data_IF_295646498464
#
_entry.id   IF_295646498464
#
_cell.length_a   1.000
_cell.length_b   1.000
_cell.length_c   1.000
_cell.angle_alpha   90.00
_cell.angle_beta   90.00
_cell.angle_gamma   90.00
#
_symmetry.space_group_name_H-M   'P 1'
#
loop_
_entity.id
_entity.type
_entity.pdbx_description
1 polymer ?
#
# COMPACT_ATOMS: atom_id res chain seq x y z
N UNK A 1 18.86 -63.10 11.77
CA UNK A 1 17.61 -62.94 12.25
C UNK A 1 18.39 -61.27 11.54
N UNK A 2 17.48 -60.41 10.64
CA UNK A 2 17.83 -58.93 10.47
C UNK A 2 17.14 -58.04 11.18
N UNK A 3 17.48 -56.84 11.47
CA UNK A 3 16.83 -55.43 11.63
C UNK A 3 18.37 -54.54 11.34
N UNK A 4 18.05 -53.85 10.58
CA UNK A 4 17.42 -52.47 10.19
C UNK A 4 18.15 -51.04 10.62
N UNK A 5 19.04 -50.76 8.98
CA UNK A 5 19.50 -49.16 9.24
C UNK A 5 18.44 -48.14 9.19
N UNK A 6 18.47 -47.43 10.70
CA UNK A 6 18.15 -46.36 11.10
C UNK A 6 19.05 -45.06 10.73
N UNK A 7 18.57 -44.50 9.68
CA UNK A 7 18.94 -43.24 8.91
C UNK A 7 18.38 -41.72 10.28
N UNK A 8 18.72 -41.06 10.77
CA UNK A 8 17.93 -39.79 11.26
C UNK A 8 18.42 -39.45 12.32
N UNK A 9 18.63 -37.62 12.61
CA UNK A 9 17.79 -37.04 12.49
C UNK A 9 19.45 -35.73 12.86
N UNK A 10 19.80 -35.13 11.31
CA UNK A 10 20.39 -34.06 11.44
C UNK A 10 19.53 -32.83 12.07
N UNK A 11 19.93 -32.21 13.92
CA UNK A 11 19.71 -30.82 14.24
C UNK A 11 19.32 -30.12 13.39
N UNK A 12 17.73 -29.58 12.84
CA UNK A 12 17.82 -28.45 12.14
C UNK A 12 17.89 -27.09 13.44
N UNK A 13 18.97 -26.70 13.19
CA UNK A 13 19.21 -25.27 14.00
C UNK A 13 18.08 -24.35 13.45
N UNK A 14 17.12 -24.23 14.47
CA UNK A 14 15.83 -22.98 14.14
C UNK A 14 16.86 -21.81 14.91
N UNK A 15 17.38 -21.24 13.44
CA UNK A 15 17.41 -19.83 14.15
C UNK A 15 16.28 -19.64 14.24
N UNK A 16 16.30 -18.66 15.39
CA UNK A 16 15.06 -17.82 15.68
C UNK A 16 14.79 -16.74 15.12
N UNK A 17 14.55 -16.19 14.02
CA UNK A 17 14.21 -15.31 13.39
C UNK A 17 13.39 -14.48 14.23
N UNK A 18 14.51 -13.48 15.62
CA UNK A 18 13.30 -12.91 15.87
C UNK A 18 12.42 -11.91 14.90
N UNK A 19 11.01 -12.60 16.25
CA UNK A 19 9.86 -11.12 15.63
C UNK A 19 10.48 -10.27 14.66
N UNK A 20 10.43 -9.62 13.55
CA UNK A 20 10.50 -8.06 13.81
C UNK A 20 9.40 -7.31 14.56
N UNK A 21 9.75 -6.57 15.26
CA UNK A 21 9.05 -5.60 16.14
C UNK A 21 8.23 -4.79 14.97
N UNK A 22 7.03 -5.78 14.98
CA UNK A 22 6.02 -5.39 14.26
C UNK A 22 5.28 -3.55 14.91
N UNK A 23 5.88 -2.72 14.15
CA UNK A 23 4.98 -1.25 14.54
C UNK A 23 3.56 -1.57 14.64
N UNK A 24 3.07 -1.57 15.66
CA UNK A 24 1.42 -1.63 15.46
C UNK A 24 1.13 -0.55 15.27
N UNK A 25 0.26 -0.29 14.02
CA UNK A 25 -0.11 0.44 13.46
C UNK A 25 -1.34 0.78 14.21
N UNK A 26 -1.56 1.77 14.57
CA UNK A 26 -3.20 2.08 15.01
C UNK A 26 -3.87 3.32 14.26
N UNK A 27 -5.02 3.13 13.80
CA UNK A 27 -5.96 4.17 13.06
C UNK A 27 -7.53 4.26 14.17
N UNK A 28 -7.78 5.21 14.31
CA UNK A 28 -9.04 5.45 15.07
C UNK A 28 -10.29 6.05 13.82
N UNK A 29 -11.22 5.43 13.67
CA UNK A 29 -12.14 6.19 12.76
C UNK A 29 -13.17 6.44 13.87
N UNK A 30 -13.67 8.22 12.98
CA UNK A 30 -14.83 8.10 13.76
C UNK A 30 -16.19 8.00 12.75
N UNK A 31 -17.13 8.10 13.07
CA UNK A 31 -18.85 8.34 12.41
C UNK A 31 -18.80 9.93 11.94
N UNK A 32 -18.46 11.10 13.11
CA UNK A 32 -18.68 12.23 12.87
C UNK A 32 -16.99 12.99 12.59
N UNK A 33 -17.52 14.35 11.91
CA UNK A 33 -16.59 15.13 11.54
C UNK A 33 -15.67 15.68 13.02
N UNK A 34 -14.38 16.09 12.43
CA UNK A 34 -13.81 16.46 13.87
C UNK A 34 -13.53 15.64 15.42
N UNK A 35 -13.61 14.65 14.98
CA UNK A 35 -12.89 13.57 15.74
C UNK A 35 -14.84 13.31 17.06
N UNK A 36 -15.73 13.22 16.27
CA UNK A 36 -17.13 13.48 16.98
C UNK A 36 -17.61 11.95 16.61
N UNK A 37 -18.69 11.28 17.82
CA UNK A 37 -19.80 10.71 17.24
C UNK A 37 -19.18 8.80 17.91
N UNK A 38 -19.49 8.01 17.18
CA UNK A 38 -18.93 6.84 17.81
C UNK A 38 -17.58 6.48 17.08
N UNK A 39 -16.88 5.94 17.60
CA UNK A 39 -15.32 5.66 16.79
C UNK A 39 -15.21 4.09 16.97
N UNK A 40 -13.80 3.84 16.12
CA UNK A 40 -13.78 2.43 15.99
C UNK A 40 -12.29 2.55 15.63
N UNK A 41 -11.56 1.29 16.72
CA UNK A 41 -10.17 1.51 16.07
C UNK A 41 -10.04 0.55 15.65
N UNK A 42 -8.86 0.22 15.05
CA UNK A 42 -8.36 -0.27 14.02
C UNK A 42 -6.74 -0.62 14.16
N UNK A 43 -6.27 -1.44 14.30
CA UNK A 43 -5.23 -1.81 14.65
C UNK A 43 -4.18 -3.14 13.49
N UNK A 44 -4.90 -3.79 12.28
CA UNK A 44 -4.92 -4.53 11.38
C UNK A 44 -5.50 -4.09 10.15
N UNK A 45 -5.60 -5.20 8.93
CA UNK A 45 -6.39 -4.74 7.85
C UNK A 45 -7.99 -5.22 8.14
N UNK A 46 -8.25 -4.09 7.69
CA UNK A 46 -9.97 -4.67 7.63
C UNK A 46 -10.85 -4.11 6.36
N UNK A 47 -11.19 -5.52 5.77
CA UNK A 47 -11.80 -5.94 4.91
C UNK A 47 -12.88 -5.42 4.28
N UNK A 48 -14.01 -5.06 5.73
CA UNK A 48 -15.19 -4.36 5.56
C UNK A 48 -15.67 -3.67 7.08
N UNK A 49 -15.61 -2.51 7.15
CA UNK A 49 -15.75 -1.45 7.76
C UNK A 49 -17.19 -1.46 8.47
N UNK A 50 -18.01 -2.15 7.42
CA UNK A 50 -19.96 -1.92 7.26
C UNK A 50 -20.12 -2.50 8.58
N UNK A 51 -19.72 -3.66 9.36
CA UNK A 51 -20.34 -4.32 10.71
C UNK A 51 -19.43 -3.56 11.76
N UNK A 52 -18.45 -2.66 12.02
CA UNK A 52 -18.16 -1.92 12.91
C UNK A 52 -18.57 -0.24 13.18
N UNK A 53 -18.82 0.08 11.43
CA UNK A 53 -19.35 1.65 11.52
C UNK A 53 -20.14 2.13 10.09
N UNK A 54 -21.19 2.67 10.58
CA UNK A 54 -22.53 2.64 9.29
C UNK A 54 -21.81 3.63 8.44
N UNK A 55 -21.01 4.82 8.79
CA UNK A 55 -20.13 5.95 7.81
C UNK A 55 -18.77 6.50 8.77
N UNK A 56 -18.24 6.84 7.92
CA UNK A 56 -16.85 7.24 8.62
C UNK A 56 -16.92 8.92 8.27
N UNK A 57 -16.39 10.39 8.99
CA UNK A 57 -16.40 11.10 8.74
C UNK A 57 -15.09 11.65 9.10
N UNK A 58 -14.23 11.69 10.08
CA UNK A 58 -13.03 11.70 10.30
C UNK A 58 -11.71 10.41 10.88
N UNK A 59 -10.85 10.53 10.79
CA UNK A 59 -9.79 9.75 11.34
C UNK A 59 -8.82 10.46 11.64
N UNK A 60 -7.99 9.62 13.00
CA UNK A 60 -6.84 9.99 13.66
C UNK A 60 -5.86 8.61 13.39
N UNK A 61 -4.52 8.97 12.84
CA UNK A 61 -3.62 7.68 12.66
C UNK A 61 -2.53 7.98 14.12
N UNK A 62 -2.59 7.27 14.69
CA UNK A 62 -1.80 7.37 16.34
C UNK A 62 -0.35 6.94 16.01
N UNK A 63 -0.49 5.77 14.47
CA UNK A 63 1.03 5.40 14.71
C UNK A 63 0.89 4.36 13.12
N UNK A 64 1.57 4.47 12.55
CA UNK A 64 1.73 3.62 11.13
C UNK A 64 1.31 4.17 9.80
N UNK A 65 1.24 3.38 8.53
CA UNK A 65 1.19 3.90 8.01
C UNK A 65 -0.15 3.07 7.05
N UNK A 66 -1.05 3.68 6.71
CA UNK A 66 -2.69 3.07 6.50
C UNK A 66 -3.04 3.63 5.06
N UNK A 67 -3.51 2.39 4.12
CA UNK A 67 -3.93 2.95 3.14
C UNK A 67 -5.57 2.54 3.44
N UNK A 68 -6.22 3.22 3.19
CA UNK A 68 -7.84 3.12 3.30
C UNK A 68 -8.52 3.18 1.83
N UNK A 69 -9.87 2.32 1.98
CA UNK A 69 -10.38 2.47 0.37
C UNK A 69 -12.20 2.95 0.46
N UNK A 70 -12.57 3.09 -0.54
CA UNK A 70 -14.11 3.75 -0.46
C UNK A 70 -15.02 2.39 -0.44
N UNK A 71 -14.61 1.30 -0.89
CA UNK A 71 -15.42 0.06 -1.02
C UNK A 71 -14.59 -1.01 -0.16
N UNK A 72 -15.19 -2.37 0.08
CA UNK A 72 -14.98 -3.35 0.93
C UNK A 72 -14.08 -3.86 0.08
N UNK A 73 -13.11 -5.14 0.82
CA UNK A 73 -11.90 -6.29 -0.06
C UNK A 73 -11.24 -5.13 -1.17
N UNK A 74 -10.86 -3.79 -0.21
CA UNK A 74 -9.58 -3.04 -1.04
C UNK A 74 -9.96 -2.20 -1.84
N UNK A 75 -10.67 -2.39 -2.56
CA UNK A 75 -11.00 -1.72 -3.70
C UNK A 75 -11.75 -0.85 -3.72
N UNK A 76 -11.51 0.06 -5.18
CA UNK A 76 -12.47 1.51 -4.93
C UNK A 76 -11.05 2.47 -5.37
N UNK A 77 -11.31 3.60 -4.86
CA UNK A 77 -10.35 5.02 -4.80
C UNK A 77 -9.98 4.40 -3.34
N UNK A 78 -8.92 4.65 -3.27
CA UNK A 78 -7.26 4.57 -2.07
C UNK A 78 -6.71 5.73 -2.01
N UNK A 79 -6.66 5.65 -0.96
CA UNK A 79 -5.96 7.29 0.10
C UNK A 79 -5.08 6.74 1.07
N UNK A 80 -3.44 7.20 0.64
CA UNK A 80 -2.65 7.19 2.01
C UNK A 80 -2.74 8.23 2.87
N UNK A 81 -2.80 7.51 3.95
CA UNK A 81 -2.58 7.90 5.44
C UNK A 81 -1.38 7.65 6.17
N UNK A 82 -1.10 9.24 6.61
CA UNK A 82 0.35 8.94 7.67
C UNK A 82 -0.30 9.04 8.98
N UNK A 83 0.60 9.13 9.73
CA UNK A 83 0.42 9.61 11.30
C UNK A 83 0.18 10.96 11.32
N UNK A 84 -1.45 11.17 11.75
CA UNK A 84 -2.06 12.72 11.78
C UNK A 84 -3.51 12.12 11.94
N UNK A 85 -3.67 13.74 12.03
CA UNK A 85 -5.40 14.31 12.08
C UNK A 85 -6.10 14.85 10.78
N UNK A 86 -7.18 13.59 10.58
CA UNK A 86 -7.70 13.96 9.68
C UNK A 86 -9.60 14.09 9.51
N UNK A 87 -9.60 15.55 9.96
CA UNK A 87 -10.63 16.07 10.83
C UNK A 87 -11.87 16.08 9.75
N UNK A 88 -12.09 16.07 8.66
CA UNK A 88 -12.75 16.19 7.51
C UNK A 88 -11.87 15.74 6.11
N UNK A 89 -12.13 14.51 5.63
CA UNK A 89 -11.52 13.85 4.59
C UNK A 89 -12.35 14.20 3.27
N UNK A 90 -13.86 14.43 3.64
CA UNK A 90 -15.03 14.35 2.46
C UNK A 90 -14.20 15.11 1.51
N UNK A 91 -14.31 16.47 1.50
CA UNK A 91 -13.44 17.54 0.75
C UNK A 91 -12.50 17.49 0.77
N UNK A 92 -11.48 16.82 1.33
CA UNK A 92 -9.88 16.83 0.99
C UNK A 92 -9.57 15.85 -0.02
N UNK A 93 -10.29 14.73 -0.39
CA UNK A 93 -10.12 13.38 -0.98
C UNK A 93 -10.42 13.60 -2.32
N UNK A 94 -11.74 14.46 -3.04
CA UNK A 94 -12.73 14.55 -3.76
C UNK A 94 -13.40 13.03 -4.09
N UNK A 95 -13.43 12.25 -2.99
CA UNK A 95 -14.54 10.93 -2.94
C UNK A 95 -15.69 11.06 -3.22
N UNK A 96 -16.52 12.39 -2.52
CA UNK A 96 -17.83 13.07 -2.96
C UNK A 96 -18.42 12.25 -1.39
N UNK A 97 -19.99 11.67 -1.45
CA UNK A 97 -20.44 11.23 -0.58
C UNK A 97 -20.22 9.80 -0.30
N UNK A 98 -18.64 9.05 -0.26
CA UNK A 98 -18.58 7.99 -0.70
C UNK A 98 -17.65 8.03 1.13
N UNK A 99 -18.00 6.49 1.90
CA UNK A 99 -17.58 6.51 3.21
C UNK A 99 -15.92 5.81 2.90
N UNK A 100 -15.13 5.61 3.91
CA UNK A 100 -14.09 4.44 3.97
C UNK A 100 -15.05 3.44 4.35
N UNK A 101 -14.52 1.99 3.74
CA UNK A 101 -14.97 0.72 3.70
C UNK A 101 -14.31 -0.49 4.17
N UNK A 102 -13.12 0.22 3.75
CA UNK A 102 -11.69 -1.19 4.31
C UNK A 102 -10.33 0.10 4.52
N UNK A 103 -10.07 -0.39 4.80
CA UNK A 103 -8.70 -0.22 4.99
C UNK A 103 -7.04 -1.40 5.32
N UNK A 104 -5.71 -0.85 5.12
CA UNK A 104 -5.16 -1.85 5.26
C UNK A 104 -3.76 -1.06 5.71
N UNK A 105 -3.50 -1.82 6.68
CA UNK A 105 -1.97 -1.27 7.52
C UNK A 105 -0.98 -1.27 6.72
N UNK A 106 -0.29 -0.70 6.05
CA UNK A 106 1.03 -0.80 5.61
C UNK A 106 2.19 -1.44 6.32
N UNK A 107 3.09 -2.51 6.23
CA UNK A 107 3.95 -2.62 6.93
C UNK A 107 5.25 -1.86 7.12
N UNK A 108 5.47 -1.50 8.05
CA UNK A 108 7.02 -1.05 8.00
C UNK A 108 8.21 -1.79 7.45
N UNK A 109 8.47 -1.45 6.52
CA UNK A 109 10.05 -2.22 5.26
C UNK A 109 10.86 -1.10 5.90
N UNK A 110 11.98 -2.08 6.42
CA UNK A 110 13.65 -1.90 6.67
C UNK A 110 14.02 -2.71 5.67
N UNK A 111 14.49 -2.40 4.57
CA UNK A 111 15.41 -3.10 3.68
C UNK A 111 15.57 -1.33 2.20
N UNK A 112 16.08 -2.99 1.19
CA UNK A 112 15.99 -2.41 0.00
C UNK A 112 14.70 -2.20 -0.59
N UNK A 113 14.68 -0.99 -1.20
CA UNK A 113 13.58 -0.70 -2.52
C UNK A 113 13.50 -1.29 -3.83
N UNK A 114 13.36 -1.69 -4.60
CA UNK A 114 13.24 -2.20 -5.69
C UNK A 114 12.14 -2.48 -6.55
N UNK A 115 12.05 -2.21 -7.76
CA UNK A 115 11.09 -2.23 -8.67
C UNK A 115 11.46 -2.37 -10.03
N UNK A 116 11.31 -3.35 -10.71
CA UNK A 116 11.05 -3.48 -12.08
C UNK A 116 10.18 -2.69 -12.73
N UNK A 117 10.16 -1.61 -13.81
CA UNK A 117 9.10 -1.09 -14.43
C UNK A 117 8.71 -1.48 -16.01
N UNK A 118 8.11 -1.39 -16.68
CA UNK A 118 8.07 -1.52 -17.99
C UNK A 118 6.83 -0.48 -18.48
N UNK A 119 7.35 -0.03 -19.62
CA UNK A 119 6.59 0.85 -20.50
C UNK A 119 5.48 0.55 -20.98
N UNK A 120 5.49 -1.16 -21.27
CA UNK A 120 4.07 -2.07 -21.90
C UNK A 120 3.39 -2.91 -21.13
N UNK A 121 2.27 -3.39 -21.02
CA UNK A 121 1.46 -4.43 -20.27
C UNK A 121 2.05 -6.02 -20.64
N UNK A 122 2.24 -6.58 -19.49
CA UNK A 122 2.60 -8.06 -19.75
C UNK A 122 4.20 -7.57 -19.61
N UNK A 123 5.11 -6.96 -18.79
CA UNK A 123 6.38 -6.53 -18.86
C UNK A 123 6.92 -6.25 -20.24
N UNK A 124 6.52 -5.82 -20.98
CA UNK A 124 6.90 -5.83 -22.18
C UNK A 124 7.24 -4.26 -22.89
N UNK A 125 7.97 -4.31 -23.45
CA UNK A 125 8.89 -2.94 -23.96
C UNK A 125 9.73 -2.46 -23.28
N UNK A 126 10.63 -1.54 -23.19
CA UNK A 126 11.97 -0.85 -22.80
C UNK A 126 11.54 -1.22 -20.84
N UNK A 127 12.26 -1.87 -20.11
CA UNK A 127 12.63 -2.19 -18.34
C UNK A 127 13.53 -1.51 -18.31
N UNK A 128 13.16 -1.10 -16.75
CA UNK A 128 14.21 -0.19 -15.97
C UNK A 128 13.92 -0.70 -15.01
N UNK A 129 14.94 -0.97 -14.17
CA UNK A 129 14.50 -1.16 -12.54
C UNK A 129 15.33 -0.34 -11.47
N UNK A 130 14.41 0.08 -10.64
CA UNK A 130 14.19 1.48 -10.11
C UNK A 130 14.62 1.10 -8.54
N UNK A 131 15.68 1.90 -7.82
CA UNK A 131 15.56 1.80 -6.35
C UNK A 131 14.95 3.46 -5.60
N UNK A 132 14.83 4.15 -6.43
CA UNK A 132 14.40 5.39 -5.60
C UNK A 132 13.25 6.08 -6.35
N UNK A 133 12.91 7.40 -5.97
CA UNK A 133 11.53 7.72 -6.16
C UNK A 133 11.96 8.08 -7.58
N UNK A 134 10.66 8.51 -8.84
CA UNK A 134 10.89 8.92 -9.77
C UNK A 134 9.37 10.50 -9.81
N UNK A 135 9.92 11.51 -10.44
CA UNK A 135 8.99 12.44 -10.48
C UNK A 135 8.33 12.67 -11.73
N UNK A 136 8.95 12.26 -12.31
CA UNK A 136 8.33 11.85 -13.85
C UNK A 136 9.12 10.78 -14.97
N UNK A 137 7.88 10.13 -15.55
CA UNK A 137 8.77 8.94 -16.10
C UNK A 137 8.97 9.44 -17.63
N UNK A 138 8.06 10.49 -17.63
CA UNK A 138 8.47 10.89 -18.95
C UNK A 138 9.75 12.01 -19.11
N UNK A 139 10.40 12.77 -18.19
CA UNK A 139 11.29 13.04 -18.28
C UNK A 139 12.70 12.13 -18.09
N UNK A 140 12.51 11.37 -17.31
CA UNK A 140 13.89 9.91 -16.90
C UNK A 140 13.68 9.22 -18.01
N UNK A 141 12.70 8.56 -18.36
CA UNK A 141 12.67 7.52 -19.59
C UNK A 141 11.81 7.94 -20.82
N UNK A 142 11.47 9.32 -21.05
CA UNK A 142 10.32 9.60 -22.37
C UNK A 142 8.97 8.75 -22.76
N UNK A 143 9.06 7.98 -21.99
CA UNK A 143 7.40 7.18 -21.86
C UNK A 143 6.51 8.59 -21.61
N UNK A 144 5.77 8.50 -22.86
CA UNK A 144 4.70 9.38 -22.76
C UNK A 144 3.22 8.88 -22.35
N UNK A 145 3.49 7.39 -22.53
CA UNK A 145 2.30 6.82 -21.67
C UNK A 145 2.62 6.89 -20.28
N UNK A 146 3.41 6.62 -19.65
CA UNK A 146 3.54 5.97 -18.06
C UNK A 146 4.33 4.82 -17.97
N UNK A 147 4.42 4.46 -16.73
CA UNK A 147 4.87 2.92 -16.44
C UNK A 147 3.16 2.07 -16.90
N UNK A 148 3.23 0.83 -17.68
CA UNK A 148 1.99 0.53 -17.68
C UNK A 148 2.39 -1.15 -17.46
N UNK A 149 3.04 -1.87 -16.95
CA UNK A 149 3.21 -2.86 -15.98
C UNK A 149 4.65 -2.51 -15.02
N UNK A 150 4.26 -3.30 -13.91
CA UNK A 150 5.71 -3.31 -12.86
C UNK A 150 5.80 -4.79 -12.16
N UNK A 151 6.77 -4.95 -11.76
CA UNK A 151 7.22 -6.25 -10.71
C UNK A 151 8.04 -5.51 -9.54
N UNK A 152 7.24 -5.46 -8.53
CA UNK A 152 7.69 -4.92 -6.83
C UNK A 152 7.96 -5.92 -6.15
N UNK A 153 9.78 -5.85 -6.71
CA UNK A 153 10.60 -6.60 -5.99
C UNK A 153 10.07 -6.68 -4.32
N UNK A 154 10.95 -5.45 -4.17
CA UNK A 154 11.01 -4.92 -2.82
C UNK A 154 10.22 -3.46 -1.89
N UNK A 155 9.80 -3.45 -0.83
CA UNK A 155 9.34 -2.85 -0.06
C UNK A 155 7.84 -1.80 -0.68
N UNK A 156 7.50 -0.66 -0.13
CA UNK A 156 6.12 -0.55 -0.44
C UNK A 156 6.33 1.04 -1.08
N UNK A 157 5.30 1.11 -2.20
CA UNK A 157 5.54 2.37 -3.23
C UNK A 157 3.88 2.73 -3.75
N UNK A 158 3.97 4.20 -4.03
CA UNK A 158 2.97 4.76 -4.33
C UNK A 158 2.95 5.17 -5.76
N UNK A 159 2.15 4.87 -6.41
CA UNK A 159 2.26 5.41 -8.33
C UNK A 159 1.42 6.55 -8.35
N UNK A 160 1.76 7.44 -8.83
CA UNK A 160 0.36 8.61 -9.20
C UNK A 160 0.28 8.56 -10.75
N UNK A 161 -1.06 9.20 -10.68
CA UNK A 161 -1.24 9.55 -11.99
C UNK A 161 -1.23 10.66 -13.35
N UNK A 162 -0.38 11.22 -12.17
CA UNK A 162 0.27 12.61 -12.49
C UNK A 162 1.94 12.91 -12.31
N UNK A 163 2.52 13.60 -13.37
CA UNK A 163 4.25 14.16 -12.50
C UNK A 163 4.22 14.53 -11.59
N UNK A 164 5.15 14.58 -10.44
CA UNK A 164 5.51 15.15 -9.08
C UNK A 164 4.41 14.64 -8.15
N UNK A 165 3.99 13.59 -7.95
CA UNK A 165 3.43 12.81 -7.10
C UNK A 165 1.98 13.35 -7.37
N UNK A 166 1.39 13.87 -8.56
CA UNK A 166 0.14 13.80 -8.30
C UNK A 166 -0.97 13.91 -8.70
N UNK A 167 -2.88 14.16 -8.76
CA UNK A 167 -3.49 13.24 -8.87
C UNK A 167 -3.63 12.00 -8.17
N UNK A 168 -4.83 11.42 -8.88
CA UNK A 168 -4.74 9.77 -8.10
C UNK A 168 -3.68 8.80 -7.68
N UNK A 169 -3.41 8.05 -6.88
CA UNK A 169 -2.64 7.95 -5.99
C UNK A 169 -2.86 5.80 -6.11
N UNK A 170 -2.18 4.88 -6.51
CA UNK A 170 -2.14 3.43 -5.92
C UNK A 170 -1.34 3.09 -5.04
N UNK A 171 -1.57 2.10 -4.53
CA UNK A 171 -0.61 1.62 -3.45
C UNK A 171 -0.31 0.34 -4.13
N UNK A 172 1.16 -0.31 -4.28
CA UNK A 172 1.91 -1.31 -4.62
C UNK A 172 2.81 -1.82 -3.65
N UNK A 173 2.40 -2.87 -3.40
CA UNK A 173 3.52 -4.09 -2.50
C UNK A 173 4.21 -4.89 -3.28
N UNK A 174 5.11 -6.15 -2.49
CA UNK A 174 5.60 -6.68 -3.65
C UNK A 174 5.09 -8.17 -4.39
N UNK A 175 5.54 -7.89 -5.42
CA UNK A 175 4.21 -8.44 -6.51
C UNK A 175 4.51 -8.33 -8.02
N UNK A 176 4.01 -9.09 -8.46
CA UNK A 176 3.43 -8.94 -10.16
C UNK A 176 2.17 -8.06 -10.70
N UNK A 177 2.69 -7.15 -11.30
CA UNK A 177 1.58 -6.05 -11.61
C UNK A 177 1.32 -6.21 -13.56
N UNK A 178 0.77 -7.12 -13.79
CA UNK A 178 1.24 -7.31 -15.49
C UNK A 178 0.54 -6.04 -16.40
N UNK A 179 -1.09 -5.56 -15.66
CA UNK A 179 -1.68 -4.25 -16.33
C UNK A 179 -1.76 -3.54 -15.38
N UNK A 180 -2.61 -1.93 -15.45
CA UNK A 180 -2.27 -1.42 -14.80
C UNK A 180 -4.06 -1.03 -15.06
N UNK A 181 -4.86 -1.64 -15.98
CA UNK A 181 -6.26 -1.74 -16.53
C UNK A 181 -7.10 -1.82 -15.43
N UNK A 182 -6.59 -2.86 -14.20
CA UNK A 182 -7.77 -3.02 -13.23
C UNK A 182 -7.79 -2.32 -12.33
N UNK A 183 -6.68 -0.77 -12.37
CA UNK A 183 -6.15 0.08 -11.79
C UNK A 183 -6.61 1.37 -11.96
N UNK A 184 -8.45 1.17 -12.62
CA UNK A 184 -8.64 2.70 -12.90
C UNK A 184 -8.57 2.94 -14.22
N UNK A 185 -8.06 1.66 -15.19
CA UNK A 185 -7.42 2.73 -16.39
C UNK A 185 -6.09 3.29 -16.44
N UNK A 186 -5.65 2.96 -15.19
CA UNK A 186 -4.82 4.50 -14.92
C UNK A 186 -3.40 4.28 -15.59
N UNK A 187 -2.80 5.61 -16.39
CA UNK A 187 -1.35 6.07 -16.50
C UNK A 187 -0.69 6.49 -15.07
N UNK A 188 0.39 5.62 -14.82
CA UNK A 188 1.23 6.19 -13.56
C UNK A 188 2.10 6.87 -14.24
N UNK A 189 2.46 8.31 -13.61
CA UNK A 189 3.30 9.27 -14.50
C UNK A 189 4.17 9.83 -13.27
N UNK A 190 4.02 9.21 -12.10
CA UNK A 190 5.11 9.24 -11.12
C UNK A 190 5.18 8.20 -9.92
N UNK A 191 6.53 7.84 -9.20
CA UNK A 191 6.35 6.85 -7.61
C UNK A 191 7.05 7.00 -7.26
N UNK A 192 6.84 6.84 -5.71
CA UNK A 192 7.42 6.97 -4.44
C UNK A 192 7.48 6.39 -3.51
N UNK A 193 8.63 6.01 -3.03
CA UNK A 193 8.58 5.28 -1.74
C UNK A 193 7.80 5.45 -0.26
N UNK A 194 6.97 4.33 0.08
CA UNK A 194 6.51 4.73 1.58
C UNK A 194 7.86 4.45 2.51
N UNK A 195 8.71 5.27 2.62
CA UNK A 195 9.72 5.58 3.90
C UNK A 195 9.32 5.39 5.18
N UNK A 196 10.52 4.24 5.76
CA UNK A 196 10.20 4.45 7.36
C UNK A 196 10.50 5.98 8.09
N UNK A 197 10.31 6.93 7.81
CA UNK A 197 10.33 8.50 7.91
C UNK A 197 8.50 8.70 8.28
N UNK A 198 7.87 7.95 7.45
CA UNK A 198 6.21 8.63 7.38
C UNK A 198 5.60 7.53 8.58
N UNK A 199 6.33 7.08 9.41
CA UNK A 199 5.50 6.03 10.37
C UNK A 199 5.48 6.96 11.63
#
# INVERSE_FOLDING_TARGET
MQALKQRGCQFINWKQTKPAIMTMGKVIFYEDRNFMGRSYECTSDCPDMFSYMSHCHSCRVESGCWMVYDRTNYMGNQYFMRRGDYADYMNMWGWGNNYIRSCRMIPMHRGSYRMRIYERDNFMGQMNEVMDDCDSFMDRYHWSNGCMSCNVMDGHWLMYEQPHYRGRMWYFRPGEYRSFRDYGGMRFMSMKRIMDSWY
#
